data_IF_545667385179
#
_entry.id   IF_545667385179
#
_cell.length_a   1.000
_cell.length_b   1.000
_cell.length_c   1.000
_cell.angle_alpha   90.00
_cell.angle_beta   90.00
_cell.angle_gamma   90.00
#
_symmetry.space_group_name_H-M   'P 1'
#
loop_
_entity.id
_entity.type
_entity.pdbx_description
1 polymer ?
#
# COMPACT_ATOMS: atom_id res chain seq x y z
N UNK A 1 9.28 -12.05 -11.49
CA UNK A 1 8.72 -10.53 -11.75
C UNK A 1 9.15 -9.50 -10.99
N UNK A 2 9.30 -8.22 -11.28
CA UNK A 2 10.05 -7.67 -10.80
C UNK A 2 9.38 -6.04 -11.43
N UNK A 3 9.33 -5.30 -10.29
CA UNK A 3 8.82 -3.79 -10.71
C UNK A 3 10.27 -2.73 -10.57
N UNK A 4 10.31 -2.07 -11.72
CA UNK A 4 11.46 -0.92 -11.38
C UNK A 4 10.49 0.52 -11.75
N UNK A 5 10.97 1.40 -10.53
CA UNK A 5 10.34 2.78 -10.97
C UNK A 5 11.42 3.43 -10.56
N UNK A 6 11.74 4.94 -11.77
CA UNK A 6 12.38 5.72 -12.11
C UNK A 6 11.98 7.13 -12.44
N UNK A 7 11.47 7.98 -11.37
CA UNK A 7 10.75 8.39 -11.45
C UNK A 7 11.67 9.98 -11.48
N UNK A 8 11.77 10.81 -12.50
CA UNK A 8 12.90 11.84 -11.71
C UNK A 8 12.16 13.09 -11.76
N UNK A 9 11.18 13.26 -12.25
CA UNK A 9 10.18 14.01 -11.93
C UNK A 9 8.65 14.26 -12.33
N UNK A 10 7.46 15.05 -11.17
CA UNK A 10 6.59 15.13 -11.35
C UNK A 10 5.70 16.23 -10.61
N UNK A 11 5.20 17.33 -11.35
CA UNK A 11 4.87 18.50 -10.85
C UNK A 11 3.15 18.91 -11.18
N UNK A 12 3.05 19.19 -10.23
CA UNK A 12 0.99 19.92 -10.52
C UNK A 12 0.99 21.44 -11.04
N UNK A 13 0.37 22.19 -11.55
CA UNK A 13 -0.31 23.40 -11.47
C UNK A 13 -1.32 23.62 -10.30
N UNK A 14 -0.88 24.33 -9.65
CA UNK A 14 -2.07 25.09 -8.56
C UNK A 14 -3.30 25.47 -9.44
N UNK A 15 -4.04 26.50 -8.11
CA UNK A 15 -5.18 27.08 -9.05
C UNK A 15 -4.71 28.36 -9.55
N UNK A 16 -3.57 29.40 -9.70
CA UNK A 16 -2.72 30.26 -10.08
C UNK A 16 -1.87 30.00 -11.38
N UNK A 17 -2.09 28.55 -11.83
CA UNK A 17 -0.98 27.92 -12.78
C UNK A 17 -0.04 27.82 -12.58
N UNK A 18 0.71 28.39 -11.77
CA UNK A 18 2.32 27.94 -11.15
C UNK A 18 2.82 26.54 -10.76
N UNK A 19 3.67 26.06 -11.60
CA UNK A 19 4.18 24.36 -11.33
C UNK A 19 4.79 24.23 -9.72
N UNK A 20 4.19 23.25 -9.14
CA UNK A 20 4.87 23.17 -8.00
C UNK A 20 5.16 21.74 -7.77
N UNK A 21 6.18 21.99 -7.92
CA UNK A 21 7.07 19.94 -7.88
C UNK A 21 7.12 19.41 -6.76
N UNK A 22 6.22 17.72 -6.75
CA UNK A 22 5.87 17.09 -5.50
C UNK A 22 6.76 15.87 -6.25
N UNK A 23 7.73 15.52 -6.91
CA UNK A 23 8.15 14.28 -6.73
C UNK A 23 9.51 14.66 -7.59
N UNK A 24 10.81 14.43 -7.05
CA UNK A 24 12.22 14.88 -7.84
C UNK A 24 13.17 14.09 -7.53
N UNK A 25 12.85 12.61 -8.19
CA UNK A 25 13.92 11.68 -7.98
C UNK A 25 13.69 10.07 -7.20
N UNK A 26 12.62 9.57 -7.23
CA UNK A 26 12.10 8.51 -6.51
C UNK A 26 12.39 7.69 -7.67
N UNK A 27 13.40 6.46 -6.53
CA UNK A 27 13.94 5.35 -7.60
C UNK A 27 13.60 4.40 -6.64
N UNK A 28 13.24 3.23 -6.94
CA UNK A 28 13.08 1.84 -6.03
C UNK A 28 13.52 0.82 -6.97
N UNK A 29 13.21 -0.73 -6.48
CA UNK A 29 12.45 -1.43 -7.25
C UNK A 29 12.04 -2.69 -6.21
N UNK A 30 10.98 -3.42 -6.63
CA UNK A 30 10.32 -5.13 -6.05
C UNK A 30 10.75 -5.86 -5.99
N UNK A 31 10.30 -7.29 -6.34
CA UNK A 31 10.45 -8.46 -6.27
C UNK A 31 9.71 -8.94 -6.18
N UNK A 32 8.89 -10.34 -6.72
CA UNK A 32 7.96 -10.96 -6.03
C UNK A 32 7.78 -11.45 -4.44
N UNK A 33 6.81 -11.55 -4.37
CA UNK A 33 6.94 -11.62 -2.84
C UNK A 33 7.48 -11.27 -1.90
N UNK A 34 7.93 -9.94 -2.19
CA UNK A 34 8.67 -8.28 -1.62
C UNK A 34 7.33 -7.41 -1.01
N UNK A 35 7.30 -7.16 0.15
CA UNK A 35 6.83 -5.75 0.90
C UNK A 35 7.46 -4.51 0.63
N UNK A 36 7.63 -3.56 -0.23
CA UNK A 36 8.05 -2.36 -0.01
C UNK A 36 7.00 -1.29 0.83
N UNK A 37 7.76 -0.63 1.15
CA UNK A 37 7.08 0.65 2.27
C UNK A 37 7.38 1.54 1.22
N UNK A 38 6.68 2.62 1.17
CA UNK A 38 6.66 4.11 1.15
C UNK A 38 6.56 4.81 2.32
N UNK A 39 7.48 5.21 2.92
CA UNK A 39 7.27 5.80 4.47
C UNK A 39 7.93 7.19 4.26
N UNK A 40 7.00 8.22 4.45
CA UNK A 40 7.55 9.51 4.92
C UNK A 40 6.62 10.51 5.27
N UNK A 41 6.81 11.81 4.86
CA UNK A 41 5.72 12.96 5.66
C UNK A 41 4.67 13.12 5.17
N UNK A 42 3.05 13.11 5.71
CA UNK A 42 1.80 13.49 5.17
C UNK A 42 2.07 14.25 4.09
N UNK A 43 1.40 14.17 2.69
CA UNK A 43 1.19 14.69 1.48
C UNK A 43 2.25 15.31 0.69
N UNK A 44 3.84 14.50 1.34
CA UNK A 44 5.04 14.30 0.63
C UNK A 44 5.00 14.00 -1.16
N UNK A 45 3.60 13.49 -1.33
CA UNK A 45 3.55 12.49 -2.69
C UNK A 45 3.59 10.89 -2.82
N UNK A 46 3.69 10.44 -1.56
CA UNK A 46 3.39 9.04 -1.51
C UNK A 46 1.97 8.66 -2.42
N UNK A 47 0.90 8.95 -2.35
CA UNK A 47 0.06 8.59 -3.30
C UNK A 47 -0.29 9.01 -5.04
N UNK A 48 0.99 10.45 -4.98
CA UNK A 48 1.33 10.19 -6.21
C UNK A 48 2.32 9.09 -6.79
N UNK A 49 3.71 8.77 -6.20
CA UNK A 49 3.86 7.37 -6.62
C UNK A 49 2.89 6.20 -6.69
N UNK A 50 2.43 5.95 -6.04
CA UNK A 50 1.43 5.02 -6.19
C UNK A 50 0.25 4.96 -7.84
N UNK A 51 0.02 5.94 -7.40
CA UNK A 51 -0.95 6.64 -8.76
C UNK A 51 0.19 6.56 -10.00
N UNK A 52 0.99 7.12 -10.09
CA UNK A 52 2.15 6.53 -11.27
C UNK A 52 2.30 5.39 -11.37
N UNK A 53 2.83 4.36 -10.60
CA UNK A 53 2.98 3.20 -10.34
C UNK A 53 1.97 2.02 -10.65
N UNK A 54 0.75 2.40 -10.19
CA UNK A 54 -0.69 1.81 -10.66
C UNK A 54 -0.97 2.07 -12.20
N UNK A 55 -0.27 3.01 -13.05
CA UNK A 55 -0.70 4.00 -14.20
C UNK A 55 -2.01 4.38 -14.39
N UNK A 56 -2.23 4.91 -13.48
CA UNK A 56 -3.66 6.24 -12.90
C UNK A 56 -3.00 7.60 -13.48
N UNK A 57 -2.11 7.68 -13.77
CA UNK A 57 -1.02 8.68 -14.11
C UNK A 57 -0.01 8.68 -15.12
N UNK A 58 -0.01 9.42 -15.67
CA UNK A 58 0.82 9.24 -16.96
C UNK A 58 1.89 10.68 -17.56
N UNK A 59 1.20 12.00 -16.56
CA UNK A 59 1.66 12.61 -16.49
C UNK A 59 3.25 13.19 -15.52
N UNK A 60 4.23 12.57 -16.01
CA UNK A 60 5.76 12.51 -15.07
C UNK A 60 6.68 12.43 -16.24
N UNK A 61 7.88 12.78 -15.74
CA UNK A 61 9.60 12.17 -16.42
C UNK A 61 9.82 10.96 -15.74
N UNK A 62 10.64 9.99 -16.27
CA UNK A 62 11.20 9.04 -15.96
C UNK A 62 10.49 7.73 -16.52
N UNK A 63 10.47 6.70 -15.68
CA UNK A 63 10.20 5.45 -16.10
C UNK A 63 9.07 4.40 -15.39
N UNK A 64 8.45 3.98 -15.66
CA UNK A 64 7.87 2.79 -14.62
C UNK A 64 7.84 1.57 -15.44
N UNK A 65 8.73 0.61 -15.42
CA UNK A 65 8.70 -1.10 -15.75
C UNK A 65 7.88 -1.94 -14.70
N UNK A 66 6.66 -2.20 -15.16
CA UNK A 66 5.83 -3.44 -14.63
C UNK A 66 6.10 -4.38 -15.34
N UNK A 67 6.19 -5.78 -14.45
CA UNK A 67 5.22 -7.18 -15.48
C UNK A 67 5.04 -6.85 -15.90
N UNK A 68 4.20 -7.21 -17.31
CA UNK A 68 3.81 -7.43 -18.49
C UNK A 68 2.80 -8.24 -18.35
N UNK A 69 1.44 -7.62 -18.56
CA UNK A 69 0.06 -8.24 -17.65
C UNK A 69 0.07 -8.76 -16.43
N UNK A 70 0.80 -8.16 -15.58
CA UNK A 70 0.50 -8.31 -13.68
C UNK A 70 -1.01 -7.62 -13.83
N UNK A 71 -1.76 -8.85 -13.00
CA UNK A 71 -2.95 -7.96 -12.90
C UNK A 71 -2.60 -7.59 -11.16
N UNK A 72 -3.09 -6.27 -11.06
CA UNK A 72 -2.76 -4.80 -10.21
C UNK A 72 -4.01 -4.83 -9.44
N UNK A 73 -4.07 -5.46 -7.90
CA UNK A 73 -5.10 -5.14 -7.25
C UNK A 73 -4.44 -3.83 -6.42
N UNK A 74 -5.46 -3.14 -5.79
CA UNK A 74 -5.15 -1.72 -5.21
C UNK A 74 -6.31 -1.25 -4.39
N UNK A 75 -6.14 -1.13 -3.36
CA UNK A 75 -6.79 -0.66 -1.80
C UNK A 75 -6.48 0.55 -1.45
N UNK A 76 -7.33 1.59 -2.42
CA UNK A 76 -7.32 3.22 -1.72
C UNK A 76 -7.45 3.23 -0.19
N UNK A 77 -7.30 4.54 0.15
CA UNK A 77 -7.44 5.39 1.19
C UNK A 77 -9.04 5.47 1.67
N UNK A 78 -9.66 5.53 1.01
CA UNK A 78 -10.99 5.56 0.92
C UNK A 78 -11.33 4.09 0.49
N UNK A 79 -12.81 3.30 1.09
CA UNK A 79 -12.84 2.20 0.16
C UNK A 79 -13.06 1.85 -1.08
N UNK A 80 -13.83 2.83 -1.37
CA UNK A 80 -14.50 3.26 -3.13
C UNK A 80 -15.20 2.02 -3.40
N UNK A 81 -16.02 1.61 -2.38
CA UNK A 81 -17.30 0.53 -2.11
C UNK A 81 -18.88 1.61 -3.11
N UNK A 82 -18.53 0.16 -4.88
CA UNK A 82 -20.22 0.90 -5.21
C UNK A 82 -21.69 0.95 -4.41
N UNK A 83 -21.81 2.01 -4.08
CA UNK A 83 -22.91 2.14 -2.82
C UNK A 83 -23.98 1.52 -3.01
N UNK A 84 -24.50 1.38 -4.61
CA UNK A 84 -25.60 0.67 -5.06
C UNK A 84 -25.28 -0.67 -5.18
N UNK A 85 -24.42 -1.68 -4.45
CA UNK A 85 -24.20 -3.00 -4.80
C UNK A 85 -23.00 -3.62 -3.66
N UNK A 86 -24.06 -4.81 -3.31
CA UNK A 86 -23.71 -5.18 -1.85
C UNK A 86 -22.48 -5.95 -1.61
N UNK A 87 -21.93 -6.03 -0.52
CA UNK A 87 -20.44 -6.35 -0.37
C UNK A 87 -20.20 -7.23 -1.13
N UNK A 88 -21.03 -8.50 -1.72
CA UNK A 88 -20.71 -9.74 -2.46
C UNK A 88 -20.56 -9.11 -3.68
N UNK A 89 -21.41 -8.37 -4.40
CA UNK A 89 -21.33 -7.65 -5.75
C UNK A 89 -20.44 -6.99 -5.61
N UNK A 90 -20.05 -5.95 -4.77
CA UNK A 90 -18.43 -5.30 -5.17
C UNK A 90 -17.59 -5.74 -5.33
N UNK A 91 -17.36 -6.88 -4.63
CA UNK A 91 -16.29 -8.18 -4.92
C UNK A 91 -16.40 -9.05 -5.81
N UNK A 92 -17.20 -9.38 -6.11
CA UNK A 92 -17.41 -10.27 -7.40
C UNK A 92 -17.20 -9.57 -8.82
N UNK A 93 -17.61 -8.38 -8.77
CA UNK A 93 -17.40 -7.23 -9.81
C UNK A 93 -16.21 -6.76 -10.60
N UNK A 94 -15.19 -7.09 -9.36
CA UNK A 94 -13.36 -7.37 -9.91
C UNK A 94 -13.26 -8.29 -10.46
N UNK A 95 -13.96 -9.37 -10.28
CA UNK A 95 -13.49 -11.13 -10.58
C UNK A 95 -14.84 -11.68 -10.62
N UNK A 96 -15.19 -11.42 -12.11
CA UNK A 96 -16.59 -12.09 -12.42
C UNK A 96 -16.40 -13.80 -12.99
N UNK A 97 -15.13 -14.15 -12.97
CA UNK A 97 -14.72 -15.52 -12.79
C UNK A 97 -13.98 -15.82 -12.15
N UNK A 98 -13.98 -15.25 -10.87
CA UNK A 98 -13.61 -16.16 -9.27
C UNK A 98 -14.28 -17.27 -9.09
N UNK A 99 -13.23 -18.24 -8.28
CA UNK A 99 -13.68 -19.62 -7.97
C UNK A 99 -14.73 -19.35 -6.72
N UNK A 100 -16.01 -19.78 -6.22
CA UNK A 100 -16.26 -19.59 -5.51
C UNK A 100 -16.25 -20.12 -4.19
N UNK A 101 -15.23 -21.07 -4.17
CA UNK A 101 -15.00 -21.44 -2.62
C UNK A 101 -13.74 -21.11 -2.54
N UNK A 102 -12.84 -20.36 -3.43
CA UNK A 102 -11.93 -19.24 -3.18
C UNK A 102 -12.18 -18.06 -2.68
N UNK A 103 -13.52 -17.21 -3.19
CA UNK A 103 -13.93 -16.24 -2.82
C UNK A 103 -14.61 -16.37 -1.00
N UNK A 104 -15.23 -17.70 -1.18
CA UNK A 104 -15.64 -18.21 0.82
C UNK A 104 -14.56 -18.06 1.68
N UNK A 105 -13.31 -17.88 1.18
CA UNK A 105 -12.03 -18.56 1.64
C UNK A 105 -11.73 -17.50 2.04
N UNK A 106 -11.21 -16.24 1.24
CA UNK A 106 -11.04 -14.67 1.19
C UNK A 106 -12.25 -14.00 2.58
N UNK A 107 -13.49 -14.28 2.28
CA UNK A 107 -14.51 -13.95 2.83
C UNK A 107 -14.23 -14.63 3.91
N UNK A 108 -13.72 -15.59 5.12
CA UNK A 108 -13.70 -15.92 5.99
C UNK A 108 -12.67 -15.36 7.16
N UNK A 109 -11.81 -15.13 5.52
CA UNK A 109 -10.29 -14.37 6.18
C UNK A 109 -10.30 -12.97 6.87
N UNK A 110 -11.03 -12.43 5.68
CA UNK A 110 -11.45 -11.45 6.15
C UNK A 110 -13.19 -10.74 6.85
N UNK A 111 -14.03 -11.87 7.36
CA UNK A 111 -14.52 -11.43 8.31
C UNK A 111 -15.76 -11.27 7.89
N UNK A 112 -16.21 -11.31 6.66
CA UNK A 112 -16.95 -10.56 5.56
C UNK A 112 -18.69 -11.95 5.53
N UNK A 113 -18.45 -13.18 5.81
CA UNK A 113 -19.47 -14.11 5.56
C UNK A 113 -21.20 -13.24 5.66
N UNK A 114 -21.05 -13.05 7.23
CA UNK A 114 -21.72 -12.38 7.50
C UNK A 114 -23.07 -11.19 7.12
N UNK A 115 -22.16 -10.64 6.42
CA UNK A 115 -22.20 -9.21 5.97
C UNK A 115 -22.23 -9.12 4.22
N UNK A 116 -22.42 -9.97 3.54
CA UNK A 116 -22.13 -10.24 2.45
C UNK A 116 -23.19 -9.53 1.35
N UNK A 117 -24.88 -9.66 1.63
CA UNK A 117 -26.16 -9.20 1.77
C UNK A 117 -25.90 -7.54 1.87
N UNK A 118 -24.98 -7.41 2.87
CA UNK A 118 -25.03 -5.62 3.00
C UNK A 118 -24.85 -4.55 2.32
N UNK A 119 -25.39 -3.49 2.05
CA UNK A 119 -24.49 -2.62 1.16
C UNK A 119 -23.54 -1.52 2.09
N UNK A 120 -23.07 -1.04 1.26
CA UNK A 120 -21.20 -0.04 1.55
C UNK A 120 -22.37 0.98 3.02
N UNK A 121 -22.97 1.51 2.78
CA UNK A 121 -24.01 2.28 3.59
C UNK A 121 -24.47 1.91 5.54
N UNK A 122 -24.77 0.17 5.24
CA UNK A 122 -24.40 -0.51 6.42
C UNK A 122 -23.17 -0.45 7.15
N UNK A 123 -22.33 -0.30 6.65
CA UNK A 123 -20.76 -0.79 6.89
C UNK A 123 -19.91 0.03 7.63
N UNK A 124 -19.48 -0.26 9.15
CA UNK A 124 -18.38 0.11 9.95
C UNK A 124 -17.07 0.81 9.05
N UNK A 125 -16.34 1.90 9.03
CA UNK A 125 -15.25 2.04 8.39
C UNK A 125 -14.17 0.95 7.97
N UNK A 126 -13.98 0.17 9.04
CA UNK A 126 -13.19 -1.38 8.96
C UNK A 126 -13.91 -2.37 8.14
N UNK A 127 -15.02 -2.52 8.32
CA UNK A 127 -16.14 -3.38 7.33
C UNK A 127 -15.48 -3.13 5.77
N UNK A 128 -16.17 -1.70 5.86
CA UNK A 128 -15.53 -1.49 4.12
C UNK A 128 -14.13 -1.41 3.24
N UNK A 129 -13.24 -1.35 4.64
CA UNK A 129 -11.81 -1.50 4.07
C UNK A 129 -11.38 -3.07 4.02
N UNK A 130 -12.30 -4.41 5.02
CA UNK A 130 -12.10 -5.60 4.18
C UNK A 130 -12.93 -6.10 3.12
N UNK A 131 -14.03 -5.09 3.06
CA UNK A 131 -14.39 -5.24 1.26
C UNK A 131 -13.40 -4.72 0.13
N UNK A 132 -12.80 -3.54 0.60
CA UNK A 132 -12.44 -2.99 -0.26
C UNK A 132 -10.46 -3.68 -0.72
N UNK A 133 -10.52 -4.62 0.32
CA UNK A 133 -8.91 -5.26 0.51
C UNK A 133 -9.91 -6.79 -0.44
N UNK A 134 -10.99 -7.59 -0.07
CA UNK A 134 -11.67 -8.46 -0.29
C UNK A 134 -11.68 -8.38 -2.54
N UNK A 135 -12.37 -7.16 -2.52
CA UNK A 135 -12.18 -6.83 -3.99
C UNK A 135 -10.68 -7.02 -4.78
N UNK A 136 -9.75 -6.33 -4.14
CA UNK A 136 -8.55 -6.30 -4.63
C UNK A 136 -7.74 -7.87 -4.27
N UNK A 137 -8.11 -8.43 -3.45
CA UNK A 137 -7.02 -9.93 -3.49
C UNK A 137 -8.33 -11.22 -4.82
N UNK A 138 -9.22 -10.86 -4.83
CA UNK A 138 -10.43 -11.66 -5.32
C UNK A 138 -9.94 -11.79 -7.12
N UNK A 139 -9.64 -10.77 -7.77
CA UNK A 139 -8.66 -10.59 -8.91
C UNK A 139 -7.53 -11.58 -8.89
N UNK A 140 -6.55 -12.17 -7.95
CA UNK A 140 -5.22 -12.58 -7.70
C UNK A 140 -4.20 -11.96 -7.86
N UNK A 141 -3.98 -11.02 -7.63
CA UNK A 141 -3.33 -9.35 -7.93
C UNK A 141 -1.88 -10.49 -8.01
N UNK A 142 -1.14 -9.99 -8.96
CA UNK A 142 0.17 -10.37 -9.30
C UNK A 142 1.53 -9.62 -8.51
N UNK A 143 0.56 -8.09 -8.62
CA UNK A 143 1.27 -6.56 -7.71
C UNK A 143 -0.16 -6.22 -6.75
N UNK A 144 0.04 -5.69 -5.66
CA UNK A 144 -1.29 -5.51 -5.09
C UNK A 144 -0.64 -4.29 -4.79
N UNK A 145 -1.31 -3.24 -4.37
CA UNK A 145 -0.85 -1.51 -3.89
C UNK A 145 -2.01 -1.48 -2.65
N UNK A 146 -1.15 -1.17 -2.02
CA UNK A 146 -1.99 -0.51 -0.79
C UNK A 146 -2.04 1.06 -0.19
N UNK A 147 -2.32 2.21 -0.20
CA UNK A 147 -2.90 3.26 0.09
C UNK A 147 -3.26 3.26 1.49
N UNK A 148 -2.22 3.25 2.70
CA UNK A 148 -2.61 4.10 4.06
C UNK A 148 -4.04 2.80 4.65
N UNK A 149 -3.82 1.31 3.92
CA UNK A 149 -5.09 0.27 4.77
C UNK A 149 -5.80 0.78 5.76
N UNK A 150 -4.36 0.97 6.81
CA UNK A 150 -4.62 1.17 8.05
C UNK A 150 -5.58 2.28 8.93
N UNK A 151 -5.45 3.46 8.26
CA UNK A 151 -5.32 4.56 8.52
C UNK A 151 -6.88 5.23 9.03
N UNK A 152 -7.18 6.02 10.62
CA UNK A 152 -8.05 6.37 11.11
C UNK A 152 -9.21 5.08 11.83
N UNK A 153 -8.02 3.90 11.81
CA UNK A 153 -8.71 2.72 12.52
C UNK A 153 -8.24 2.41 14.15
N UNK A 154 -9.26 2.48 15.35
CA UNK A 154 -8.57 1.89 16.12
C UNK A 154 -7.47 1.13 16.22
N UNK A 155 -6.71 0.95 17.80
CA UNK A 155 -5.91 0.18 17.65
C UNK A 155 -6.26 -1.54 17.73
N UNK A 156 -7.22 -1.72 18.00
CA UNK A 156 -7.76 -3.19 18.00
C UNK A 156 -7.67 -3.74 16.46
N UNK A 157 -8.89 -2.92 16.12
CA UNK A 157 -9.16 -3.31 14.67
C UNK A 157 -8.27 -2.79 13.39
N UNK A 158 -7.13 -2.01 13.53
CA UNK A 158 -5.90 -1.99 13.01
C UNK A 158 -4.74 -2.99 12.77
N UNK A 159 -4.91 -3.68 14.12
CA UNK A 159 -4.27 -4.79 14.13
C UNK A 159 -4.75 -6.11 13.64
N UNK A 160 -5.96 -6.08 13.87
CA UNK A 160 -6.62 -7.26 13.35
C UNK A 160 -6.48 -7.35 12.17
N UNK A 161 -6.92 -6.06 11.09
CA UNK A 161 -6.45 -5.63 9.64
C UNK A 161 -5.45 -5.84 9.20
N UNK A 162 -4.46 -5.40 9.96
CA UNK A 162 -2.39 -5.75 9.82
C UNK A 162 -2.42 -7.24 9.30
N UNK A 163 -3.15 -8.90 10.40
CA UNK A 163 -3.29 -9.69 10.63
C UNK A 163 -3.58 -10.12 9.35
N UNK A 164 -4.65 -9.91 9.24
CA UNK A 164 -5.41 -10.39 8.02
C UNK A 164 -4.58 -9.97 6.37
N UNK A 165 -3.86 -8.58 6.32
CA UNK A 165 -3.10 -8.22 5.86
C UNK A 165 -2.12 -9.03 5.07
N UNK A 166 -1.08 -9.26 6.60
CA UNK A 166 -0.08 -10.21 6.43
C UNK A 166 -0.24 -11.85 5.96
N UNK A 167 -1.34 -12.25 6.08
CA UNK A 167 -1.61 -13.48 5.97
C UNK A 167 -1.94 -13.77 4.10
N UNK A 168 -2.67 -12.92 3.71
CA UNK A 168 -3.17 -12.45 2.57
C UNK A 168 -2.08 -12.47 1.64
N UNK A 169 -1.11 -11.60 2.13
CA UNK A 169 0.14 -11.17 1.43
C UNK A 169 1.68 -12.43 1.71
N UNK A 170 1.13 -13.18 2.80
CA UNK A 170 2.30 -13.91 3.02
C UNK A 170 2.10 -15.34 2.10
N UNK A 171 0.59 -15.54 1.78
CA UNK A 171 0.48 -17.24 1.63
C UNK A 171 0.68 -17.47 -0.67
N UNK A 172 1.01 -15.85 -0.91
CA UNK A 172 1.06 -15.58 -2.04
C UNK A 172 2.20 -14.60 -2.72
N UNK A 173 2.72 -15.10 -3.43
CA UNK A 173 4.01 -14.88 -4.23
C UNK A 173 3.72 -13.07 -4.54
N UNK A 174 2.67 -12.39 -3.78
CA UNK A 174 2.70 -11.00 -4.23
C UNK A 174 3.52 -10.01 -4.15
N UNK A 175 3.87 -9.63 -5.26
CA UNK A 175 4.69 -8.35 -4.77
C UNK A 175 3.84 -6.93 -4.32
N UNK A 176 4.22 -6.40 -2.98
CA UNK A 176 3.27 -5.70 -2.52
C UNK A 176 3.93 -4.29 -2.53
N UNK A 177 3.31 -2.97 -2.89
CA UNK A 177 3.57 -1.86 -2.40
C UNK A 177 2.62 -1.11 -1.57
N UNK A 178 3.20 -0.95 -0.24
CA UNK A 178 2.62 -0.35 0.82
C UNK A 178 2.79 1.30 0.88
N UNK A 179 2.24 2.10 0.97
CA UNK A 179 1.94 3.40 1.79
C UNK A 179 1.49 3.46 2.98
N UNK A 180 1.95 3.86 4.06
CA UNK A 180 2.07 4.14 5.79
C UNK A 180 2.69 5.62 6.18
N UNK A 181 2.05 6.33 6.57
CA UNK A 181 2.70 7.18 8.09
C UNK A 181 3.00 6.42 9.33
N UNK A 182 2.52 5.12 9.44
CA UNK A 182 2.70 4.42 11.01
C UNK A 182 4.11 3.66 10.53
N UNK A 183 5.06 4.06 11.73
CA UNK A 183 6.13 3.10 11.37
C UNK A 183 5.91 1.79 11.89
N UNK A 184 5.08 1.29 12.91
CA UNK A 184 4.81 0.22 13.02
C UNK A 184 4.00 -0.83 12.10
N UNK A 185 3.35 0.04 11.39
CA UNK A 185 2.80 -0.68 10.31
C UNK A 185 3.80 -1.05 9.41
N UNK A 186 4.83 -0.07 9.35
CA UNK A 186 5.33 -0.39 8.08
C UNK A 186 6.68 -1.21 8.41
N UNK A 187 6.88 -1.07 9.47
CA UNK A 187 8.22 -2.29 10.28
C UNK A 187 7.04 -3.99 10.16
N UNK A 188 6.38 -3.70 10.22
CA UNK A 188 5.59 -5.31 10.93
C UNK A 188 5.05 -6.00 9.71
N UNK A 189 4.93 -5.31 8.51
CA UNK A 189 4.26 -5.33 7.26
C UNK A 189 5.20 -5.48 6.06
N UNK A 190 6.15 -4.60 6.24
CA UNK A 190 7.46 -4.51 4.74
C UNK A 190 8.49 -5.57 4.95
N UNK A 191 9.02 -5.60 4.14
CA UNK A 191 10.40 -6.19 3.68
C UNK A 191 11.52 -5.28 3.61
N UNK A 192 11.40 -3.83 3.15
CA UNK A 192 12.32 -3.18 2.97
C UNK A 192 11.11 -1.60 2.83
N UNK A 193 11.94 -0.62 3.96
CA UNK A 193 11.37 0.48 3.85
C UNK A 193 12.00 1.91 3.02
N UNK A 194 11.18 2.20 1.98
CA UNK A 194 11.64 3.79 1.10
C UNK A 194 11.16 5.06 1.82
N UNK A 195 12.63 5.55 2.57
CA UNK A 195 11.99 6.59 3.01
C UNK A 195 12.24 7.78 2.51
N UNK A 196 11.06 8.63 2.10
CA UNK A 196 11.12 9.93 1.31
C UNK A 196 11.20 11.07 1.93
N UNK A 197 11.64 11.80 1.67
CA UNK A 197 11.72 13.51 1.81
C UNK A 197 10.35 13.63 1.85
N UNK A 198 10.27 14.92 2.50
CA UNK A 198 9.30 15.99 2.32
C UNK A 198 9.28 16.51 1.00
N UNK A 199 8.19 17.12 0.30
CA UNK A 199 7.82 17.63 -0.78
C UNK A 199 9.34 19.06 -1.35
N UNK A 200 9.72 18.46 -3.01
CA UNK A 200 9.42 17.45 -3.55
C UNK A 200 9.85 16.52 -2.92
N UNK A 201 9.42 14.40 -3.34
CA UNK A 201 9.75 13.71 -2.38
C UNK A 201 10.61 12.83 -3.54
N UNK A 202 11.40 12.64 -2.64
CA UNK A 202 12.56 12.18 -3.35
C UNK A 202 13.09 10.98 -2.50
N UNK A 203 13.47 9.54 -3.05
CA UNK A 203 14.00 8.58 -1.90
C UNK A 203 15.58 8.46 -1.26
N UNK A 204 15.55 9.18 0.02
CA UNK A 204 16.41 9.47 1.09
C UNK A 204 17.42 8.37 1.10
N UNK A 205 17.00 7.24 1.83
CA UNK A 205 17.54 5.77 2.05
C UNK A 205 16.51 4.79 2.03
N UNK A 206 17.22 3.38 1.46
CA UNK A 206 17.03 2.41 2.09
C UNK A 206 16.82 1.47 2.55
N UNK A 207 15.89 1.15 3.88
CA UNK A 207 16.53 0.41 5.28
C UNK A 207 15.36 -1.04 4.63
N UNK A 208 16.19 -2.04 4.66
CA UNK A 208 15.98 -3.63 4.89
C UNK A 208 15.16 -4.09 6.62
N UNK A 209 14.15 -4.98 6.38
CA UNK A 209 14.20 -5.32 7.85
C UNK A 209 14.39 -6.89 7.57
N UNK A 210 15.92 -6.98 8.39
CA UNK A 210 16.06 -8.33 8.33
C UNK A 210 15.16 -9.33 8.80
N UNK A 211 14.47 -9.95 9.95
CA UNK A 211 13.82 -10.38 10.41
C UNK A 211 12.60 -10.67 9.54
N UNK A 212 12.26 -11.92 9.28
CA UNK A 212 11.02 -12.77 8.73
C UNK A 212 9.53 -11.86 8.99
N UNK A 213 8.49 -11.50 8.13
CA UNK A 213 7.57 -11.17 8.93
C UNK A 213 6.77 -11.92 10.06
N UNK A 214 6.38 -12.98 10.26
CA UNK A 214 5.82 -13.85 10.94
C UNK A 214 6.52 -13.90 12.28
N UNK A 215 8.16 -13.49 12.37
CA UNK A 215 8.98 -13.49 13.38
C UNK A 215 9.16 -12.35 14.06
N UNK A 216 8.82 -11.15 13.53
CA UNK A 216 9.58 -9.96 13.88
C UNK A 216 8.55 -9.93 15.76
N UNK A 217 10.00 -10.06 16.65
CA UNK A 217 10.04 -9.48 17.82
C UNK A 217 9.78 -8.22 18.40
N UNK A 218 9.59 -7.41 19.52
CA UNK A 218 9.52 -6.26 19.87
C UNK A 218 10.79 -5.77 20.11
N UNK A 219 11.95 -6.48 20.12
CA UNK A 219 13.65 -6.20 20.18
C UNK A 219 13.43 -5.98 18.54
N UNK A 220 13.26 -6.51 17.47
CA UNK A 220 13.89 -5.84 16.24
C UNK A 220 12.77 -4.87 15.39
N UNK A 221 11.50 -4.77 16.38
CA UNK A 221 10.99 -3.69 15.72
C UNK A 221 11.81 -2.76 16.37
N UNK A 222 12.16 -1.99 17.90
CA UNK A 222 13.10 -1.12 18.59
C UNK A 222 14.17 -1.26 17.53
N UNK A 223 15.14 -2.44 17.40
CA UNK A 223 16.36 -2.01 16.48
C UNK A 223 15.85 -1.56 15.36
N UNK A 224 15.00 -1.86 14.45
CA UNK A 224 14.63 -1.02 12.84
C UNK A 224 14.24 0.04 13.23
N UNK A 225 13.26 1.12 14.14
CA UNK A 225 12.98 2.16 14.45
C UNK A 225 14.23 2.99 14.82
N UNK A 226 15.28 2.65 15.91
CA UNK A 226 16.58 3.08 16.18
C UNK A 226 17.31 3.38 14.75
N UNK A 227 17.03 2.57 14.02
CA UNK A 227 18.34 2.56 12.57
C UNK A 227 17.32 3.54 12.11
N UNK A 228 16.01 3.67 11.99
CA UNK A 228 15.11 4.70 10.86
C UNK A 228 15.36 6.19 11.34
N UNK A 229 15.53 6.78 12.78
CA UNK A 229 16.06 7.12 13.61
C UNK A 229 16.90 8.32 13.20
N UNK A 230 17.94 7.17 13.01
CA UNK A 230 19.48 7.47 13.04
C UNK A 230 18.88 8.66 11.34
N UNK A 231 18.85 7.86 10.46
CA UNK A 231 19.01 8.30 8.78
C UNK A 231 17.77 9.51 8.81
N UNK A 232 16.79 9.81 9.57
CA UNK A 232 16.08 10.90 9.76
C UNK A 232 16.72 12.03 9.93
N UNK A 233 17.67 11.93 11.05
CA UNK A 233 18.34 13.09 11.88
C UNK A 233 19.55 13.37 11.02
N UNK A 234 20.35 12.56 10.27
CA UNK A 234 21.56 12.70 9.08
C UNK A 234 20.68 13.67 8.01
N UNK A 235 19.33 13.37 7.71
CA UNK A 235 18.97 14.12 6.28
C UNK A 235 18.88 15.64 6.77
N UNK A 236 18.14 15.66 8.07
CA UNK A 236 17.87 17.39 8.37
C UNK A 236 19.24 17.95 8.93
N UNK A 237 20.64 17.15 9.08
CA UNK A 237 21.81 17.95 8.89
C UNK A 237 22.25 18.22 7.70
N UNK A 238 21.85 17.51 6.40
CA UNK A 238 22.29 18.00 4.90
C UNK A 238 21.69 19.48 4.12
N UNK A 239 20.54 19.86 4.56
CA UNK A 239 19.77 20.32 4.33
C UNK A 239 19.70 21.75 5.51
N UNK A 240 20.53 21.51 6.05
CA UNK A 240 20.75 23.07 7.01
C UNK A 240 22.08 23.14 6.71
#
# INVERSE_FOLDING_TARGET
MQLEVDILAKAFKNAAGESQDVLAGVKFSLRAGEVGVLFGPSGCGKSTVLKIVAGLDHDFQGKVLRPSNARIGMVFQEPRLLPWRTVEENVKLAAPLADEARLSALFDILELKAHLSHFPNELSLGLARRVALARAFAIEPDFLILDEPLASLDDALAARLREQIAILVGDRSVMTLLVTHDLDDAIRLGDRLFLLSARPAQVLDVVPICAPRSKRSEADMAATKTKIARHTNNSAKRDA
#
